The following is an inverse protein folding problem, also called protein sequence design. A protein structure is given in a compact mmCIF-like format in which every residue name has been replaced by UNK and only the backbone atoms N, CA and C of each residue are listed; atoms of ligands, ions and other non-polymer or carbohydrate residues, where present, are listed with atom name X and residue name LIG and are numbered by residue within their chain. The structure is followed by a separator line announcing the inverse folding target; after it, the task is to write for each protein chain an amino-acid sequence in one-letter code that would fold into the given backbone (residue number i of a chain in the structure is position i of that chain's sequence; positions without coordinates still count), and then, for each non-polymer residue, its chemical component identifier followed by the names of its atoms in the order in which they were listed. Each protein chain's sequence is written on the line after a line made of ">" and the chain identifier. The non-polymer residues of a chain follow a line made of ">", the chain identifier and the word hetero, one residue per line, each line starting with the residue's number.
data_IF_440831489553
#
_entry.id   IF_440831489553
#
_cell.length_a   1.000
_cell.length_b   1.000
_cell.length_c   1.000
_cell.angle_alpha   90.00
_cell.angle_beta   90.00
_cell.angle_gamma   90.00
#
_symmetry.space_group_name_H-M   'P 1'
#
loop_
_entity.id
_entity.type
_entity.pdbx_description
1 polymer ?
#
# COMPACT_ATOMS: atom_id res chain seq x y z
N UNK A 1 4.16 9.71 -17.07
CA UNK A 1 3.92 10.02 -15.90
C UNK A 1 5.15 10.40 -14.78
N UNK A 2 5.73 9.42 -14.28
CA UNK A 2 6.38 9.74 -12.89
C UNK A 2 7.65 10.15 -13.00
N UNK A 3 8.11 10.78 -14.26
CA UNK A 3 9.40 11.58 -14.56
C UNK A 3 9.24 12.81 -14.67
N UNK A 4 7.69 13.13 -14.97
CA UNK A 4 7.22 14.50 -15.00
C UNK A 4 6.72 15.44 -13.83
N UNK A 5 6.32 13.96 -12.89
CA UNK A 5 6.14 14.32 -11.11
C UNK A 5 7.89 14.41 -10.71
N UNK A 6 8.59 13.91 -10.81
CA UNK A 6 9.79 13.83 -10.17
C UNK A 6 10.65 15.38 -10.53
N UNK A 7 10.16 15.81 -11.70
CA UNK A 7 10.47 17.10 -11.64
C UNK A 7 10.16 18.14 -11.51
N UNK A 8 8.95 17.92 -10.38
CA UNK A 8 7.75 18.75 -9.88
C UNK A 8 8.53 18.56 -8.25
N UNK A 9 7.42 19.78 -7.32
CA UNK A 9 7.77 20.02 -5.83
C UNK A 9 7.40 18.81 -4.91
N UNK A 10 6.69 17.48 -5.69
CA UNK A 10 5.96 16.33 -4.91
C UNK A 10 6.94 15.77 -4.49
N UNK A 11 6.97 15.46 -3.06
CA UNK A 11 8.13 14.66 -2.50
C UNK A 11 7.86 13.47 -2.55
N UNK A 12 6.24 12.63 -2.79
CA UNK A 12 5.93 11.15 -2.53
C UNK A 12 5.17 10.58 -3.36
N UNK A 13 5.75 10.04 -4.48
CA UNK A 13 4.78 8.73 -5.18
C UNK A 13 4.28 7.90 -4.30
N UNK A 14 2.82 7.51 -4.85
CA UNK A 14 2.58 6.38 -3.82
C UNK A 14 1.92 5.08 -5.52
N UNK A 15 2.40 4.23 -5.42
CA UNK A 15 2.40 3.35 -6.66
C UNK A 15 0.91 2.71 -6.05
N UNK A 16 -0.25 2.99 -5.63
CA UNK A 16 -1.48 2.48 -5.12
C UNK A 16 -2.32 1.59 -5.92
N UNK A 17 -2.70 0.21 -4.90
CA UNK A 17 -3.55 -0.59 -5.79
C UNK A 17 -4.91 -0.22 -6.56
N UNK A 18 -5.01 1.29 -6.42
CA UNK A 18 -5.78 2.27 -6.95
C UNK A 18 -5.48 1.92 -8.68
N UNK A 19 -4.89 1.37 -8.83
CA UNK A 19 -4.26 1.20 -10.54
C UNK A 19 -5.60 0.37 -11.24
N UNK A 20 -5.80 -0.38 -10.47
CA UNK A 20 -7.12 -1.55 -10.33
C UNK A 20 -8.01 -0.87 -11.12
N UNK A 21 -8.75 0.26 -10.47
CA UNK A 21 -9.70 1.08 -10.98
C UNK A 21 -9.09 1.69 -12.33
N UNK A 22 -8.00 2.93 -11.98
CA UNK A 22 -8.06 3.66 -12.53
C UNK A 22 -7.26 3.48 -14.20
N UNK A 23 -6.70 2.33 -13.97
CA UNK A 23 -5.59 1.75 -15.11
C UNK A 23 -6.20 0.61 -15.80
N UNK A 24 -6.62 -0.34 -15.17
CA UNK A 24 -7.36 -1.95 -15.17
C UNK A 24 -8.44 -2.17 -15.54
N UNK A 25 -9.36 -1.16 -15.02
CA UNK A 25 -10.47 -1.40 -15.51
C UNK A 25 -11.28 -2.79 -14.72
N UNK A 26 -10.91 -2.81 -13.42
CA UNK A 26 -11.70 -3.26 -12.08
C UNK A 26 -12.56 -2.37 -11.91
N UNK A 27 -13.51 -3.23 -11.05
CA UNK A 27 -14.51 -2.38 -10.09
C UNK A 27 -14.07 -2.33 -8.76
N UNK A 28 -12.94 -2.93 -8.18
CA UNK A 28 -12.31 -2.15 -6.96
C UNK A 28 -10.85 -2.78 -6.85
N UNK A 29 -10.22 -2.24 -5.81
CA UNK A 29 -8.52 -2.80 -5.86
C UNK A 29 -8.58 -4.37 -5.28
N UNK A 30 -9.24 -4.91 -4.84
CA UNK A 30 -9.82 -6.11 -4.41
C UNK A 30 -8.77 -7.05 -5.80
N UNK A 31 -9.21 -6.93 -7.13
CA UNK A 31 -8.39 -8.03 -8.13
C UNK A 31 -6.84 -7.47 -8.46
N UNK A 32 -6.41 -6.64 -8.00
CA UNK A 32 -4.79 -6.10 -8.06
C UNK A 32 -3.63 -7.16 -7.09
N UNK A 33 -3.10 -7.94 -7.66
CA UNK A 33 -1.86 -8.89 -7.56
C UNK A 33 -0.44 -8.23 -7.32
N UNK A 34 0.47 -8.97 -6.32
CA UNK A 34 1.52 -8.63 -6.26
C UNK A 34 2.77 -8.13 -7.60
N UNK A 35 2.23 -8.73 -8.48
CA UNK A 35 2.77 -9.06 -10.30
C UNK A 35 2.32 -7.58 -11.07
N UNK A 36 1.00 -6.99 -10.50
CA UNK A 36 0.90 -5.71 -10.93
C UNK A 36 1.26 -4.51 -10.50
N UNK A 37 1.63 -4.57 -8.54
CA UNK A 37 2.56 -3.93 -7.61
C UNK A 37 3.67 -3.90 -8.24
N UNK A 38 4.31 -4.87 -8.67
CA UNK A 38 5.63 -4.90 -8.80
C UNK A 38 6.01 -4.61 -10.83
N UNK A 39 5.20 -4.70 -11.49
CA UNK A 39 5.03 -4.54 -12.58
C UNK A 39 5.05 -2.84 -12.63
N UNK A 40 3.83 -1.83 -12.07
CA UNK A 40 3.90 -0.61 -12.06
C UNK A 40 4.97 0.14 -10.93
N UNK A 41 5.11 -0.63 -9.97
CA UNK A 41 6.10 0.42 -9.06
C UNK A 41 7.52 0.14 -9.75
N UNK A 42 7.93 -0.91 -10.57
CA UNK A 42 9.51 -0.99 -11.52
C UNK A 42 9.38 0.18 -12.37
N UNK A 43 8.29 0.51 -13.11
CA UNK A 43 8.45 2.01 -13.97
C UNK A 43 8.60 2.98 -13.53
N UNK A 44 7.61 3.20 -12.34
CA UNK A 44 7.66 4.48 -11.65
C UNK A 44 9.27 4.55 -10.67
N UNK A 45 9.56 3.35 -10.70
CA UNK A 45 11.07 3.71 -9.53
C UNK A 45 12.26 4.04 -11.35
N UNK A 46 12.29 3.62 -11.84
CA UNK A 46 12.97 3.57 -13.44
C UNK A 46 12.74 5.23 -13.42
N UNK A 47 11.77 6.10 -13.69
CA UNK A 47 11.36 7.34 -13.81
C UNK A 47 11.18 8.05 -13.09
N UNK A 48 11.04 7.99 -11.59
CA UNK A 48 11.50 9.06 -10.85
C UNK A 48 12.55 8.72 -9.57
N UNK A 49 13.54 9.04 -9.93
CA UNK A 49 15.24 8.66 -9.28
C UNK A 49 14.98 9.91 -7.97
N UNK A 50 14.52 10.83 -7.84
CA UNK A 50 14.93 12.29 -6.56
C UNK A 50 13.55 12.05 -5.13
N UNK A 51 11.98 11.73 -5.91
CA UNK A 51 11.21 11.38 -5.59
C UNK A 51 11.16 10.37 -4.40
N UNK A 52 10.41 10.52 -3.22
CA UNK A 52 10.07 8.99 -2.67
C UNK A 52 9.07 8.14 -3.10
N UNK A 53 9.09 6.94 -2.75
CA UNK A 53 8.44 5.94 -3.41
C UNK A 53 7.85 5.11 -2.80
N UNK A 54 6.32 5.49 -2.57
CA UNK A 54 5.71 4.04 -1.55
C UNK A 54 5.04 2.89 -2.89
N UNK A 55 5.66 1.52 -2.67
CA UNK A 55 4.42 0.54 -3.33
C UNK A 55 3.25 0.00 -2.56
N UNK A 56 1.98 0.05 -2.83
CA UNK A 56 0.99 -1.28 -2.03
C UNK A 56 1.31 -2.34 -1.77
N UNK A 57 1.09 -3.27 -0.74
CA UNK A 57 0.50 -4.07 -0.26
C UNK A 57 -0.66 -4.86 -1.21
N UNK A 58 -1.17 -5.32 -1.94
CA UNK A 58 -2.32 -5.49 -2.24
C UNK A 58 -3.19 -6.17 -1.65
N UNK A 59 -4.86 -6.60 -1.61
CA UNK A 59 -5.39 -7.64 -0.82
C UNK A 59 -4.80 -9.17 -0.89
N UNK A 60 -5.23 -9.35 0.39
CA UNK A 60 -4.64 -10.80 0.56
C UNK A 60 -2.82 -11.36 0.47
N UNK A 61 -2.04 -10.32 0.35
CA UNK A 61 -0.49 -10.19 0.31
C UNK A 61 -0.18 -10.54 1.85
N UNK A 62 -0.73 -9.69 2.94
CA UNK A 62 -0.44 -9.24 4.26
C UNK A 62 -1.52 -10.01 5.54
N UNK A 63 -2.76 -10.17 4.96
CA UNK A 63 -3.46 -10.56 6.09
C UNK A 63 -3.44 -11.86 6.31
N UNK A 64 -3.32 -12.84 5.95
CA UNK A 64 -3.09 -14.24 5.82
C UNK A 64 -2.27 -14.54 7.11
N UNK A 65 -0.97 -14.23 6.83
CA UNK A 65 0.35 -14.23 7.90
C UNK A 65 1.62 -13.05 8.02
N UNK A 66 1.86 -13.25 9.34
CA UNK A 66 3.14 -12.05 9.43
C UNK A 66 4.16 -12.88 8.40
N UNK A 67 4.57 -13.87 8.16
CA UNK A 67 5.61 -14.73 7.73
C UNK A 67 5.32 -14.48 5.73
N UNK A 68 3.98 -14.36 5.55
CA UNK A 68 3.02 -14.17 4.30
C UNK A 68 3.58 -12.27 4.27
N UNK A 69 3.03 -11.92 4.84
CA UNK A 69 3.35 -10.11 4.85
C UNK A 69 4.62 -10.04 4.37
N UNK A 70 5.67 -10.15 5.28
CA UNK A 70 7.21 -10.58 4.89
C UNK A 70 8.12 -11.16 3.67
N UNK A 71 6.87 -11.97 3.38
CA UNK A 71 7.64 -12.55 2.04
C UNK A 71 7.25 -11.46 1.17
N UNK A 72 6.14 -11.24 0.71
CA UNK A 72 5.23 -10.43 -0.09
C UNK A 72 6.13 -8.94 0.19
N UNK A 73 6.26 -8.22 0.86
CA UNK A 73 6.89 -7.14 1.28
C UNK A 73 8.45 -7.00 1.25
N UNK A 74 9.11 -8.09 1.40
CA UNK A 74 10.57 -8.19 0.48
C UNK A 74 10.70 -8.38 -1.31
N UNK A 75 9.23 -8.98 -1.60
CA UNK A 75 9.37 -9.26 -3.19
C UNK A 75 9.11 -8.28 -3.37
N UNK A 76 8.15 -6.92 -3.10
CA UNK A 76 8.11 -5.72 -3.78
C UNK A 76 9.20 -4.91 -3.36
N UNK A 77 9.91 -4.71 -2.47
CA UNK A 77 10.92 -4.12 -2.02
C UNK A 77 12.27 -4.59 -3.26
N UNK A 78 12.49 -5.66 -2.88
CA UNK A 78 13.77 -5.61 -3.84
C UNK A 78 13.17 -6.18 -5.14
N UNK A 79 12.14 -6.14 -5.66
CA UNK A 79 11.73 -6.20 -7.45
C UNK A 79 11.54 -5.35 -7.97
N UNK A 80 11.32 -3.78 -7.11
CA UNK A 80 10.82 -2.67 -7.47
C UNK A 80 11.77 -1.52 -7.21
N UNK A 81 12.51 -1.69 -6.34
CA UNK A 81 13.61 -0.69 -5.73
C UNK A 81 12.50 0.63 -5.33
N UNK A 82 11.32 0.39 -4.82
CA UNK A 82 10.36 1.64 -3.81
C UNK A 82 11.57 2.24 -2.43
N UNK A 83 11.19 2.61 -2.14
CA UNK A 83 11.56 3.21 -0.31
C UNK A 83 11.00 2.59 0.76
N UNK A 84 9.74 2.49 0.74
CA UNK A 84 8.66 1.92 1.62
C UNK A 84 7.68 0.94 0.66
N UNK A 85 6.95 -0.12 1.62
CA UNK A 85 5.69 -0.26 0.96
C UNK A 85 4.74 0.12 1.96
N UNK A 86 2.96 0.05 1.33
CA UNK A 86 2.50 0.43 2.22
C UNK A 86 1.32 -0.85 1.99
N UNK A 87 0.52 -0.68 3.73
CA UNK A 87 -0.20 -1.61 4.44
C UNK A 87 -1.57 -0.98 4.94
N UNK A 88 -2.54 -1.65 4.86
CA UNK A 88 -4.20 -0.68 5.57
C UNK A 88 -4.30 -2.16 6.39
N UNK A 89 -5.03 -1.06 7.40
CA UNK A 89 -5.33 -1.54 8.69
C UNK A 89 -4.64 -1.42 10.26
N UNK A 90 -4.81 -1.29 11.13
CA UNK A 90 -5.08 -0.51 12.49
C UNK A 90 -4.44 -1.37 13.62
N UNK A 91 -4.78 -1.51 14.60
CA UNK A 91 -4.07 -1.97 15.69
C UNK A 91 -3.49 -3.61 15.40
N UNK A 92 -4.31 -4.20 15.03
CA UNK A 92 -4.69 -5.72 14.31
C UNK A 92 -3.34 -6.00 13.15
N UNK A 93 -2.64 -5.06 12.95
CA UNK A 93 -1.65 -5.41 12.19
C UNK A 93 -0.22 -4.68 12.59
N UNK A 94 -0.11 -4.25 13.63
CA UNK A 94 1.04 -4.28 14.55
C UNK A 94 1.92 -4.79 14.32
N UNK A 95 1.86 -6.24 14.71
CA UNK A 95 2.93 -6.83 15.11
C UNK A 95 3.62 -7.46 13.56
N UNK A 96 2.17 -7.86 12.44
CA UNK A 96 2.95 -8.03 11.21
C UNK A 96 3.85 -6.45 10.46
N UNK A 97 3.55 -5.32 11.25
CA UNK A 97 4.44 -4.15 10.47
C UNK A 97 5.67 -4.21 11.13
N UNK A 98 5.79 -4.49 12.52
CA UNK A 98 6.92 -5.15 13.25
C UNK A 98 7.61 -5.98 12.63
N UNK A 99 7.28 -7.03 11.95
CA UNK A 99 7.72 -7.72 11.50
C UNK A 99 8.53 -7.76 10.05
N UNK A 100 7.68 -6.72 9.17
CA UNK A 100 8.26 -6.47 7.94
C UNK A 100 9.25 -5.67 8.37
N UNK A 101 8.88 -4.34 9.34
CA UNK A 101 10.84 -3.85 9.87
C UNK A 101 11.63 -4.39 9.78
N UNK A 102 11.51 -5.11 11.06
CA UNK A 102 12.28 -6.10 11.35
C UNK A 102 12.90 -6.85 10.03
N UNK A 103 12.52 -7.54 8.89
CA UNK A 103 13.07 -7.85 7.49
C UNK A 103 14.12 -6.73 7.24
N UNK A 104 13.85 -5.57 7.47
CA UNK A 104 14.47 -4.57 6.35
C UNK A 104 13.77 -3.43 5.74
N UNK A 105 12.22 -4.28 5.16
CA UNK A 105 11.57 -3.28 4.67
C UNK A 105 10.68 -2.22 5.24
N UNK A 106 10.98 -0.73 5.01
CA UNK A 106 10.24 0.30 5.76
C UNK A 106 8.81 0.16 5.30
N UNK A 107 8.15 0.82 6.10
CA UNK A 107 6.28 0.51 5.98
C UNK A 107 5.41 2.10 6.18
N UNK A 108 4.76 2.37 5.84
CA UNK A 108 3.96 3.27 5.53
C UNK A 108 2.54 2.65 5.75
N UNK A 109 2.08 3.09 7.21
CA UNK A 109 0.68 2.48 7.98
C UNK A 109 -0.25 3.57 7.16
N UNK A 110 -1.55 2.76 6.34
CA UNK A 110 -2.78 3.60 6.27
C UNK A 110 -4.12 2.95 7.32
N UNK A 111 -4.27 3.85 8.02
CA UNK A 111 -5.74 3.73 9.09
C UNK A 111 -6.57 4.79 8.06
N UNK A 112 -8.06 4.78 8.75
CA UNK A 112 -9.30 5.10 8.62
C UNK A 112 -9.64 4.44 7.55
N UNK A 113 -10.38 4.71 6.08
CA UNK A 113 -10.77 4.14 5.30
C UNK A 113 -10.15 3.27 4.25
N UNK A 114 -10.29 2.05 4.47
CA UNK A 114 -9.26 1.09 4.02
C UNK A 114 -10.01 0.30 2.62
N UNK A 115 -9.84 0.86 1.45
CA UNK A 115 -10.48 0.77 0.39
C UNK A 115 -10.42 -1.29 0.14
N UNK A 116 -9.35 -1.61 0.30
CA UNK A 116 -8.97 -2.98 0.78
C UNK A 116 -10.28 -3.86 1.55
N UNK A 117 -10.69 -3.12 2.50
CA UNK A 117 -11.88 -3.51 3.61
C UNK A 117 -13.09 -3.00 3.20
N UNK A 118 -13.52 -2.32 1.66
CA UNK A 118 -14.81 -1.52 1.46
C UNK A 118 -15.91 -2.58 1.41
N UNK A 119 -15.78 -3.54 1.05
CA UNK A 119 -17.23 -4.14 1.28
C UNK A 119 -17.44 -4.75 2.37
N UNK A 120 -16.41 -5.06 3.12
CA UNK A 120 -16.91 -5.25 5.05
C UNK A 120 -17.83 -3.91 5.49
N UNK A 121 -16.84 -2.51 5.41
CA UNK A 121 -17.18 -1.36 5.75
C UNK A 121 -18.52 -1.01 4.87
N UNK A 122 -19.30 -1.87 4.01
CA UNK A 122 -20.62 -1.41 3.24
C UNK A 122 -19.94 -0.22 2.50
N UNK A 123 -19.18 -0.62 1.98
CA UNK A 123 -19.07 0.81 0.79
C UNK A 123 -17.96 1.85 1.14
N UNK A 124 -17.55 2.62 0.66
CA UNK A 124 -16.53 3.55 0.66
C UNK A 124 -17.94 4.47 1.86
N UNK A 125 -17.27 4.07 2.98
CA UNK A 125 -17.80 5.61 4.13
C UNK A 125 -16.64 6.10 5.35
N UNK A 126 -17.26 7.31 5.66
CA UNK A 126 -16.21 7.81 6.78
C UNK A 126 -16.28 7.04 7.56
N UNK A 127 -14.98 7.04 8.23
CA UNK A 127 -14.64 6.19 9.55
C UNK A 127 -14.25 7.36 10.46
N UNK A 128 -14.06 6.89 11.86
CA UNK A 128 -14.03 8.27 12.94
C UNK A 128 -15.13 8.82 13.16
N UNK A 129 -16.33 8.71 12.33
CA UNK A 129 -17.63 9.63 13.02
C UNK A 129 -18.27 9.57 14.99
N UNK A 130 -17.61 8.38 15.52
CA UNK A 130 -17.73 7.93 17.10
C UNK A 130 -16.42 8.12 17.93
N UNK A 131 -16.70 8.72 19.04
CA UNK A 131 -15.13 8.62 19.87
C UNK A 131 -14.97 7.57 19.80
N UNK A 132 -15.66 6.23 20.29
CA UNK A 132 -14.92 4.95 19.98
C UNK A 132 -14.51 4.25 18.57
N UNK A 133 -15.50 4.67 17.30
CA UNK A 133 -14.86 4.62 16.38
C UNK A 133 -12.46 5.09 15.89
N UNK A 134 -12.76 6.50 16.57
CA UNK A 134 -12.11 7.61 16.33
C UNK A 134 -10.88 7.08 17.00
N UNK A 135 -11.15 6.53 18.15
CA UNK A 135 -9.65 5.45 19.14
C UNK A 135 -9.17 4.14 18.62
N UNK A 136 -10.23 3.68 17.60
CA UNK A 136 -9.26 2.19 16.83
C UNK A 136 -8.79 2.76 16.02
N UNK A 137 -8.51 4.19 15.53
CA UNK A 137 -7.61 4.62 14.03
C UNK A 137 -6.95 5.56 14.58
N UNK A 138 -6.39 5.71 16.03
CA UNK A 138 -5.35 6.67 16.56
C UNK A 138 -4.28 5.89 17.18
#
# INVERSE_FOLDING_TARGET
>A
MASIVDESDVEVILVGDSLGMTMLGYDSTVPVTIENMIHHGRAVVKGAKNTFITVDMPFGSYEVSKEKAVENAVRIFKETGCDCVKLEGGLEYVDTIKAIINAGVPVMGHIGLTPQSSTMLGGFKVQGTTRDSAKKIN
#
